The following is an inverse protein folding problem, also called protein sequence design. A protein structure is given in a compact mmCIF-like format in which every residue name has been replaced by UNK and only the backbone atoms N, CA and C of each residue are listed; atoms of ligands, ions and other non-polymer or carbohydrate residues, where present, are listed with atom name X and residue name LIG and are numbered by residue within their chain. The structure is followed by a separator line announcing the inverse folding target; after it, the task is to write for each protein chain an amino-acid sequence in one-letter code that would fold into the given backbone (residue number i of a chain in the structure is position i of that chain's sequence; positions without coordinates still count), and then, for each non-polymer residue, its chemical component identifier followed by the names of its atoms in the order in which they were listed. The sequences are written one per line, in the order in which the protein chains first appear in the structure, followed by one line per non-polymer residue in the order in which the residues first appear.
data_IF_912448365209
#
_entry.id   IF_912448365209
#
_cell.length_a   1.000
_cell.length_b   1.000
_cell.length_c   1.000
_cell.angle_alpha   90.00
_cell.angle_beta   90.00
_cell.angle_gamma   90.00
#
_symmetry.space_group_name_H-M   'P 1'
#
loop_
_entity.id
_entity.type
_entity.pdbx_description
1 polymer ?
#
# COMPACT_ATOMS: atom_id res chain seq x y z
N UNK A 1 10.08 24.16 6.03
CA UNK A 1 10.76 23.88 5.61
C UNK A 1 12.38 23.15 4.95
N UNK A 2 13.10 23.83 6.19
CA UNK A 2 14.34 23.08 6.32
C UNK A 2 14.33 21.86 7.52
N UNK A 3 14.34 20.60 7.00
CA UNK A 3 14.92 19.42 7.94
C UNK A 3 16.50 20.04 9.05
N UNK A 4 15.69 19.17 10.34
CA UNK A 4 16.76 18.92 11.20
C UNK A 4 18.17 18.21 10.83
N UNK A 5 19.27 18.80 11.10
CA UNK A 5 20.69 18.20 10.49
C UNK A 5 20.36 16.69 11.00
N UNK A 6 21.20 16.01 10.10
CA UNK A 6 21.19 14.89 10.46
C UNK A 6 22.38 13.87 9.70
N UNK A 7 23.01 12.90 9.81
CA UNK A 7 24.48 11.83 9.39
C UNK A 7 23.35 11.47 8.19
N UNK A 8 24.28 10.99 7.27
CA UNK A 8 23.75 10.10 6.04
C UNK A 8 24.99 8.89 5.72
N UNK A 9 24.13 8.03 5.67
CA UNK A 9 24.96 6.92 5.18
C UNK A 9 24.09 6.19 3.87
N UNK A 10 24.99 5.27 3.21
CA UNK A 10 24.23 4.56 2.22
C UNK A 10 24.76 3.36 2.46
N UNK A 11 23.61 2.81 2.03
CA UNK A 11 23.69 0.83 1.98
C UNK A 11 23.75 0.13 0.90
N UNK A 12 24.85 -0.70 0.42
CA UNK A 12 24.92 -1.43 -0.33
C UNK A 12 24.50 -2.59 -0.86
N UNK A 13 23.64 -3.01 0.25
CA UNK A 13 22.85 -4.21 0.55
C UNK A 13 21.96 -4.43 1.45
N UNK A 14 20.77 -4.90 1.65
CA UNK A 14 19.79 -5.02 2.93
C UNK A 14 20.50 -4.76 3.65
N UNK A 15 21.14 -6.38 3.84
CA UNK A 15 22.11 -6.74 5.28
C UNK A 15 22.78 -5.80 5.94
N UNK A 16 23.51 -4.66 5.19
CA UNK A 16 24.52 -3.36 5.25
C UNK A 16 23.21 -2.65 6.09
N UNK A 17 21.94 -2.45 5.65
CA UNK A 17 21.48 -1.64 5.86
C UNK A 17 20.66 -1.61 6.96
N UNK A 18 20.18 -2.98 7.53
CA UNK A 18 19.87 -3.61 8.60
C UNK A 18 20.95 -3.86 9.60
N UNK A 19 22.28 -4.16 9.48
CA UNK A 19 23.21 -3.81 10.53
C UNK A 19 23.11 -2.22 11.05
N UNK A 20 23.38 -1.22 10.00
CA UNK A 20 23.03 0.14 10.20
C UNK A 20 21.87 0.60 10.80
N UNK A 21 20.87 0.49 10.52
CA UNK A 21 19.53 0.78 11.16
C UNK A 21 19.54 0.22 13.18
N UNK A 22 20.27 -1.11 12.90
CA UNK A 22 20.47 -1.71 14.36
C UNK A 22 21.49 -1.08 15.50
N UNK A 23 22.52 -0.65 14.62
CA UNK A 23 23.34 0.25 15.20
C UNK A 23 23.16 1.69 15.66
N UNK A 24 21.81 2.26 14.88
CA UNK A 24 21.52 3.48 15.90
C UNK A 24 20.08 3.81 15.98
N UNK A 25 19.28 2.40 16.02
CA UNK A 25 18.16 2.33 16.75
C UNK A 25 17.06 3.26 16.41
N UNK A 26 16.46 3.60 17.51
CA UNK A 26 15.53 4.81 17.03
C UNK A 26 15.66 6.39 16.29
N UNK A 27 16.97 6.24 16.61
CA UNK A 27 17.50 7.53 15.79
C UNK A 27 17.84 7.37 14.28
N UNK A 28 17.60 6.31 13.74
CA UNK A 28 17.83 5.99 12.52
C UNK A 28 16.60 5.74 11.48
N UNK A 29 16.69 6.28 10.40
CA UNK A 29 15.64 5.85 9.15
C UNK A 29 16.02 5.31 8.06
N UNK A 30 15.24 4.63 7.49
CA UNK A 30 15.47 4.20 6.14
C UNK A 30 15.07 5.60 5.12
N UNK A 31 15.86 5.92 3.96
CA UNK A 31 15.89 6.14 3.41
C UNK A 31 15.67 5.68 1.72
N UNK A 32 14.46 5.30 1.01
CA UNK A 32 13.59 4.93 0.22
C UNK A 32 13.65 5.63 -1.31
N UNK A 33 12.73 5.78 -1.67
CA UNK A 33 12.12 6.53 -2.65
C UNK A 33 12.08 8.66 -2.05
N UNK A 34 11.91 8.97 -0.94
CA UNK A 34 12.00 9.76 0.51
C UNK A 34 10.43 10.56 -0.30
N UNK A 35 9.51 10.40 -0.92
CA UNK A 35 8.57 11.01 -0.77
C UNK A 35 7.37 11.41 0.01
N UNK A 36 7.53 10.67 1.35
CA UNK A 36 6.95 10.89 2.34
C UNK A 36 7.81 11.15 3.77
N UNK A 37 8.55 10.77 4.07
CA UNK A 37 9.71 11.15 5.26
C UNK A 37 10.02 11.92 4.55
N UNK A 38 11.05 12.64 3.64
CA UNK A 38 11.43 13.92 3.42
C UNK A 38 10.45 14.89 3.68
N UNK A 39 8.86 15.07 3.03
CA UNK A 39 8.36 16.16 3.50
C UNK A 39 8.05 16.03 4.76
N UNK A 40 8.03 14.95 5.82
CA UNK A 40 7.75 15.17 7.16
C UNK A 40 8.66 15.89 7.99
N UNK A 41 10.04 15.47 7.11
CA UNK A 41 11.36 16.07 8.00
C UNK A 41 11.48 17.80 7.44
N UNK A 42 10.94 17.91 6.24
CA UNK A 42 10.86 19.69 6.16
C UNK A 42 10.08 20.59 7.06
N UNK A 43 8.71 19.33 7.32
CA UNK A 43 7.87 20.55 8.21
C UNK A 43 8.12 19.79 9.95
N UNK A 44 9.10 19.03 10.49
CA UNK A 44 9.75 18.08 11.42
C UNK A 44 8.82 17.48 12.04
N UNK A 45 8.43 16.83 11.15
CA UNK A 45 7.21 15.96 12.06
C UNK A 45 7.98 14.51 12.77
N UNK A 46 8.99 14.37 11.52
CA UNK A 46 9.92 13.05 11.42
C UNK A 46 11.84 13.74 11.38
N UNK A 47 12.32 13.54 12.78
CA UNK A 47 14.19 14.03 13.04
C UNK A 47 14.82 13.18 12.93
N UNK A 48 14.84 12.17 12.44
CA UNK A 48 16.06 11.30 12.95
C UNK A 48 17.69 11.53 12.46
N UNK A 49 18.34 11.36 13.53
CA UNK A 49 19.62 11.68 13.15
C UNK A 49 20.60 11.26 12.25
N UNK A 50 19.94 9.74 11.56
CA UNK A 50 20.80 9.51 11.12
C UNK A 50 19.44 8.75 9.53
N UNK A 51 20.22 8.74 8.38
CA UNK A 51 19.28 8.70 7.27
C UNK A 51 20.52 7.80 6.74
N UNK A 52 19.59 5.94 6.45
CA UNK A 52 20.15 5.12 5.69
C UNK A 52 19.23 4.81 4.35
N UNK A 53 20.19 5.23 3.04
CA UNK A 53 19.74 5.47 2.23
C UNK A 53 20.19 4.49 1.60
N UNK A 54 19.12 3.62 0.72
CA UNK A 54 18.31 2.47 0.14
C UNK A 54 18.33 2.56 -1.10
N UNK A 55 18.05 3.59 -1.51
CA UNK A 55 17.75 3.55 -2.93
C UNK A 55 18.30 3.07 -3.68
N UNK A 56 20.08 2.72 -3.55
CA UNK A 56 21.10 1.92 -4.16
C UNK A 56 21.55 0.82 -4.38
N UNK A 57 20.39 0.22 -3.34
CA UNK A 57 20.08 -1.26 -3.22
C UNK A 57 19.66 -2.21 -4.58
N UNK A 58 20.37 -2.78 -5.25
CA UNK A 58 20.17 -3.05 -6.50
C UNK A 58 19.23 -4.23 -6.96
N UNK A 59 19.66 -5.60 -5.54
CA UNK A 59 18.61 -6.29 -5.09
C UNK A 59 17.18 -6.64 -5.14
N UNK A 60 16.45 -5.25 -4.72
CA UNK A 60 15.42 -4.94 -4.19
C UNK A 60 14.28 -4.68 -5.54
N UNK A 61 14.80 -3.98 -6.63
CA UNK A 61 14.33 -3.41 -7.82
C UNK A 61 13.68 -4.34 -8.47
N UNK A 62 12.89 -5.05 -8.61
CA UNK A 62 12.53 -6.15 -9.78
C UNK A 62 10.55 -6.43 -9.68
N UNK A 63 10.64 -6.62 -11.07
CA UNK A 63 9.11 -7.69 -10.95
C UNK A 63 9.24 -9.22 -11.38
N UNK A 64 8.62 -10.23 -11.28
CA UNK A 64 9.34 -11.51 -11.40
C UNK A 64 8.14 -12.74 -11.57
N UNK A 65 7.98 -13.04 -12.14
CA UNK A 65 7.05 -14.23 -12.03
C UNK A 65 7.30 -15.18 -11.49
N UNK A 66 7.32 -15.54 -10.04
CA UNK A 66 7.43 -16.80 -9.03
C UNK A 66 6.44 -17.78 -9.31
N UNK A 67 5.74 -18.51 -10.18
CA UNK A 67 4.41 -19.39 -10.54
C UNK A 67 3.15 -19.07 -10.07
N UNK A 68 2.99 -18.98 -8.50
CA UNK A 68 1.73 -18.61 -8.17
C UNK A 68 1.13 -17.64 -7.21
N UNK A 69 2.94 -16.38 -7.68
CA UNK A 69 2.44 -14.91 -7.39
C UNK A 69 3.70 -14.42 -8.33
N UNK A 70 2.85 -12.92 -8.22
CA UNK A 70 4.18 -11.97 -8.73
C UNK A 70 5.04 -11.23 -7.86
N UNK A 71 6.21 -11.21 -7.32
CA UNK A 71 7.12 -10.78 -6.75
C UNK A 71 7.66 -9.73 -6.85
N UNK A 72 7.38 -8.82 -6.10
CA UNK A 72 8.32 -7.22 -6.68
C UNK A 72 9.12 -6.91 -5.00
N UNK A 73 10.52 -6.29 -5.52
CA UNK A 73 11.18 -5.79 -4.65
C UNK A 73 10.69 -4.77 -4.49
N UNK A 74 11.41 -4.48 -2.53
CA UNK A 74 10.56 -3.12 -2.15
C UNK A 74 10.55 -2.13 -2.32
N UNK A 75 11.96 -1.94 -3.56
CA UNK A 75 12.20 -1.23 -4.05
C UNK A 75 12.34 -0.18 -5.42
N UNK A 76 11.30 -0.96 -6.06
CA UNK A 76 10.70 -1.20 -7.44
C UNK A 76 9.28 0.00 -6.99
N UNK A 77 9.58 1.23 -8.21
CA UNK A 77 9.08 2.46 -8.08
C UNK A 77 7.93 2.21 -8.53
N UNK A 78 6.91 3.00 -8.13
CA UNK A 78 5.46 3.23 -8.57
C UNK A 78 5.16 3.15 -10.06
N UNK A 79 6.11 4.06 -11.14
CA UNK A 79 6.07 4.15 -12.11
C UNK A 79 6.70 2.42 -13.30
N UNK A 80 7.70 2.13 -12.35
CA UNK A 80 7.85 0.63 -12.87
C UNK A 80 6.94 -0.48 -12.43
N UNK A 81 6.05 0.09 -11.52
CA UNK A 81 5.09 -1.08 -10.99
C UNK A 81 3.87 -0.71 -11.75
N UNK A 82 4.04 0.50 -12.38
CA UNK A 82 2.63 1.11 -13.43
C UNK A 82 2.70 0.89 -14.58
N UNK A 83 3.39 0.56 -15.32
CA UNK A 83 4.31 0.26 -16.73
C UNK A 83 4.41 -1.50 -17.27
N UNK A 84 4.62 -1.78 -16.04
CA UNK A 84 5.39 -3.19 -15.84
C UNK A 84 4.27 -4.30 -16.88
N UNK A 85 4.30 -4.76 -17.71
CA UNK A 85 3.62 -5.86 -18.68
C UNK A 85 3.41 -7.27 -18.00
N UNK A 86 4.25 -7.49 -17.03
CA UNK A 86 4.38 -8.50 -16.06
C UNK A 86 2.57 -8.77 -14.76
N UNK A 87 2.61 -7.48 -14.88
CA UNK A 87 1.64 -7.05 -13.60
C UNK A 87 0.39 -6.85 -14.21
N UNK A 88 0.61 -5.76 -16.01
CA UNK A 88 -0.84 -5.96 -16.43
C UNK A 88 -0.73 -7.30 -16.84
N UNK A 89 -0.73 -8.18 -17.47
CA UNK A 89 -1.02 -9.49 -17.83
C UNK A 89 -1.51 -10.06 -16.43
N UNK A 90 -1.01 -10.33 -14.86
CA UNK A 90 -1.13 -11.13 -14.09
C UNK A 90 -1.47 -10.48 -12.37
N UNK A 91 -1.59 -9.03 -12.35
CA UNK A 91 -2.14 -8.13 -11.34
C UNK A 91 -2.59 -6.86 -11.90
N UNK A 92 -3.67 -7.06 -12.41
CA UNK A 92 -3.92 -5.59 -13.09
C UNK A 92 -4.53 -4.44 -12.45
N UNK A 93 -5.21 -4.92 -11.48
CA UNK A 93 -5.51 -4.11 -10.46
C UNK A 93 -4.40 -3.11 -9.75
N UNK A 94 -3.39 -4.00 -9.52
CA UNK A 94 -2.37 -3.17 -8.59
C UNK A 94 -1.31 -1.99 -9.81
N UNK A 95 -1.03 -2.48 -10.99
CA UNK A 95 -0.38 -1.61 -11.93
C UNK A 95 -1.37 -0.78 -12.21
N UNK A 96 -3.00 -0.31 -12.38
CA UNK A 96 -3.56 0.60 -12.31
C UNK A 96 -3.41 1.36 -11.49
N UNK A 97 -3.75 0.89 -10.07
CA UNK A 97 -3.76 1.73 -8.82
C UNK A 97 -2.10 2.75 -8.48
N UNK A 98 -0.84 1.92 -8.84
CA UNK A 98 0.25 2.57 -9.17
C UNK A 98 0.36 3.76 -10.04
N UNK A 99 -0.40 3.43 -10.62
CA UNK A 99 -0.56 4.82 -11.84
C UNK A 99 -1.56 5.97 -11.05
N UNK A 100 -1.99 5.74 -10.23
CA UNK A 100 -2.74 6.91 -9.33
C UNK A 100 -2.19 6.96 -8.41
N UNK A 101 -0.77 7.10 -8.09
CA UNK A 101 -0.11 7.70 -7.09
C UNK A 101 0.36 8.91 -7.14
N UNK A 102 0.03 9.92 -6.72
CA UNK A 102 0.61 11.27 -6.68
C UNK A 102 1.10 11.15 -8.73
N UNK A 103 1.64 11.91 -8.56
CA UNK A 103 2.17 12.86 -10.17
C UNK A 103 3.37 11.43 -10.37
N UNK A 104 3.34 11.89 -12.05
CA UNK A 104 4.88 11.30 -12.36
C UNK A 104 6.17 11.38 -11.86
N UNK A 105 6.25 12.56 -11.05
CA UNK A 105 7.88 12.81 -10.35
C UNK A 105 7.65 12.17 -9.08
N UNK A 106 6.91 11.93 -8.45
CA UNK A 106 6.57 11.60 -7.25
C UNK A 106 6.60 9.90 -7.46
N UNK A 107 5.76 8.94 -8.66
CA UNK A 107 6.25 7.70 -9.18
C UNK A 107 7.34 7.56 -9.37
N UNK A 108 8.14 8.63 -10.33
CA UNK A 108 9.60 8.21 -10.19
C UNK A 108 10.59 7.92 -9.56
N UNK A 109 10.18 7.93 -8.11
CA UNK A 109 10.92 7.99 -6.91
C UNK A 109 10.39 7.54 -5.81
N UNK A 110 9.46 7.51 -5.63
CA UNK A 110 8.07 6.58 -4.79
C UNK A 110 8.52 5.04 -5.25
N UNK A 111 8.92 4.59 -3.97
CA UNK A 111 8.77 2.87 -4.03
C UNK A 111 7.53 2.20 -3.41
N UNK A 112 7.31 0.98 -4.14
CA UNK A 112 5.80 -0.05 -3.62
C UNK A 112 5.86 0.34 -1.74
N UNK A 113 7.55 -0.74 -1.68
CA UNK A 113 7.53 -1.03 -0.18
C UNK A 113 7.91 0.09 0.53
N UNK A 114 8.26 1.39 0.23
CA UNK A 114 8.25 2.51 0.88
C UNK A 114 6.30 2.99 1.08
N UNK A 115 5.62 3.15 -0.03
CA UNK A 115 4.38 2.82 0.79
C UNK A 115 3.90 2.63 1.62
N UNK A 116 3.72 1.22 1.54
CA UNK A 116 3.71 -0.20 2.12
C UNK A 116 3.84 -0.16 3.96
N UNK A 117 5.55 0.27 3.85
CA UNK A 117 6.29 0.37 5.28
C UNK A 117 5.75 1.64 5.86
N UNK A 118 5.49 2.63 5.06
CA UNK A 118 4.83 3.92 5.60
C UNK A 118 3.73 3.86 6.38
N UNK A 119 2.75 2.57 5.79
CA UNK A 119 1.14 2.76 6.78
C UNK A 119 0.46 3.75 6.83
N UNK A 120 0.78 4.33 5.92
CA UNK A 120 -0.53 5.92 6.46
C UNK A 120 -2.09 5.57 5.34
N UNK A 121 -3.14 5.22 6.04
CA UNK A 121 -4.11 4.86 5.50
C UNK A 121 -4.98 5.51 4.22
N UNK A 122 -4.65 6.89 3.88
CA UNK A 122 -4.57 7.30 2.56
C UNK A 122 -4.20 6.84 1.68
N UNK A 123 -3.10 6.00 1.81
CA UNK A 123 -2.26 5.55 0.30
C UNK A 123 -3.22 4.31 -0.03
N UNK A 124 -2.79 4.33 -1.54
CA UNK A 124 -3.54 3.45 -2.28
C UNK A 124 -2.89 2.01 -2.52
N UNK A 125 -1.56 1.99 -2.48
CA UNK A 125 -1.37 0.46 -2.93
C UNK A 125 -1.58 -0.17 -1.54
N UNK A 126 -1.43 -0.15 -0.09
CA UNK A 126 -1.26 -0.87 1.28
C UNK A 126 -2.69 -1.45 0.82
N UNK A 127 -4.17 -0.49 0.11
CA UNK A 127 -5.45 -1.40 -0.11
C UNK A 127 -5.38 -2.30 -0.97
N UNK A 128 -5.17 -1.80 -1.90
CA UNK A 128 -4.66 -2.41 -3.31
C UNK A 128 -4.22 -3.88 -2.66
N UNK A 129 -2.73 -3.92 -2.28
CA UNK A 129 -2.31 -5.27 -1.83
C UNK A 129 -2.87 -5.90 -0.65
N UNK A 130 -3.70 -5.17 0.24
CA UNK A 130 -4.55 -6.20 0.80
C UNK A 130 -5.93 -6.84 0.24
N UNK A 131 -6.05 -5.89 -0.77
CA UNK A 131 -7.62 -6.33 -1.28
C UNK A 131 -6.89 -7.80 -2.28
N UNK A 132 -6.29 -7.87 -2.67
CA UNK A 132 -5.03 -8.61 -3.49
C UNK A 132 -4.83 -10.16 -2.67
N UNK A 133 -4.97 -10.03 -1.32
CA UNK A 133 -3.96 -10.79 -0.04
C UNK A 133 -2.77 -11.42 -0.70
N UNK A 134 -2.10 -9.88 -0.48
CA UNK A 134 -0.51 -10.04 -0.71
C UNK A 134 0.16 -10.53 0.57
N UNK A 135 1.05 -11.19 0.44
CA UNK A 135 2.21 -11.49 1.54
C UNK A 135 3.65 -10.28 1.66
N UNK A 136 3.79 -9.94 2.56
CA UNK A 136 4.95 -9.53 2.45
C UNK A 136 6.39 -10.13 3.24
N UNK A 137 7.40 -10.20 2.66
CA UNK A 137 8.45 -10.86 3.05
C UNK A 137 9.12 -9.67 3.56
N UNK A 138 9.75 -9.95 4.75
CA UNK A 138 10.57 -8.88 6.07
C UNK A 138 12.03 -9.70 6.28
N UNK A 139 13.28 -8.54 6.12
CA UNK A 139 13.85 -9.51 6.65
C UNK A 139 14.50 -8.78 8.20
N UNK A 140 15.09 -9.24 9.28
CA UNK A 140 16.16 -8.69 10.10
C UNK A 140 17.15 -9.29 10.93
N UNK A 141 17.81 -8.87 11.78
CA UNK A 141 18.97 -9.64 11.71
C UNK A 141 18.82 -11.31 12.07
N UNK A 142 17.46 -11.49 12.36
CA UNK A 142 16.78 -12.82 12.83
C UNK A 142 16.92 -13.59 11.58
N UNK A 143 16.83 -13.11 10.46
CA UNK A 143 16.59 -13.60 9.38
C UNK A 143 15.64 -12.79 8.61
N UNK A 144 14.60 -13.59 7.49
CA UNK A 144 13.35 -13.32 6.99
C UNK A 144 12.01 -14.17 7.39
N UNK A 145 10.94 -13.31 7.58
CA UNK A 145 9.30 -13.79 7.66
C UNK A 145 8.12 -13.18 7.26
N UNK A 146 7.64 -14.01 7.30
CA UNK A 146 6.33 -13.90 6.15
C UNK A 146 5.23 -13.31 6.95
N UNK A 147 4.44 -12.17 6.42
CA UNK A 147 3.37 -11.34 7.23
C UNK A 147 2.47 -10.97 5.50
N UNK A 148 1.21 -11.47 6.31
CA UNK A 148 0.20 -11.66 5.50
C UNK A 148 -0.28 -10.08 5.72
N UNK A 149 -0.62 -9.18 4.59
CA UNK A 149 -0.98 -7.97 4.17
C UNK A 149 -2.54 -7.36 5.12
N UNK A 150 -2.90 -8.72 5.52
CA UNK A 150 -4.17 -8.14 6.72
C UNK A 150 -3.74 -8.21 7.91
N UNK A 151 -2.44 -8.78 8.39
CA UNK A 151 -1.70 -8.67 9.73
C UNK A 151 -0.95 -7.49 9.76
N UNK A 152 -0.51 -6.93 8.98
CA UNK A 152 0.69 -5.74 8.98
C UNK A 152 0.27 -4.87 8.81
N UNK A 153 -0.70 -4.12 9.20
CA UNK A 153 -0.94 -2.70 9.93
C UNK A 153 -1.69 -2.72 11.15
N UNK A 154 -1.04 -2.36 11.85
CA UNK A 154 -1.43 -1.71 13.46
C UNK A 154 -1.87 -0.73 13.72
N UNK A 155 -1.90 0.19 13.17
CA UNK A 155 -2.41 1.79 13.31
C UNK A 155 -2.02 2.58 12.38
N UNK A 156 -2.30 4.13 12.80
CA UNK A 156 -2.37 5.00 12.07
C UNK A 156 -0.25 5.18 11.85
N UNK A 157 -0.28 5.03 10.65
CA UNK A 157 1.24 4.96 10.41
C UNK A 157 2.73 3.77 11.25
N UNK A 158 1.38 2.75 11.71
CA UNK A 158 2.19 2.13 12.27
C UNK A 158 2.18 0.53 11.35
N UNK A 159 3.05 -0.26 11.40
CA UNK A 159 3.27 -1.59 11.05
C UNK A 159 3.66 -2.59 11.77
N UNK A 160 3.47 -4.14 11.75
CA UNK A 160 3.99 -4.76 12.44
C UNK A 160 5.01 -5.30 11.76
N UNK A 161 6.36 -4.25 11.69
CA UNK A 161 7.62 -4.03 11.24
C UNK A 161 8.48 -3.79 12.55
N UNK A 162 9.44 -4.51 12.75
CA UNK A 162 10.13 -4.59 13.72
C UNK A 162 11.00 -3.51 13.87
N UNK A 163 11.71 -2.42 14.88
CA UNK A 163 12.70 -1.39 14.48
C UNK A 163 13.63 -1.67 13.36
N UNK A 164 14.57 -2.79 13.41
CA UNK A 164 15.56 -3.75 12.82
C UNK A 164 15.29 -4.55 11.72
N UNK A 165 13.94 -4.17 11.58
CA UNK A 165 13.60 -4.89 10.17
C UNK A 165 13.01 -3.92 8.93
N UNK A 166 13.50 -4.62 7.76
CA UNK A 166 13.14 -3.85 6.35
C UNK A 166 12.25 -5.19 5.58
N UNK A 167 11.51 -4.11 4.91
CA UNK A 167 10.43 -4.71 3.85
C UNK A 167 11.28 -5.10 3.03
N UNK A 168 11.30 -6.08 2.05
CA UNK A 168 11.75 -6.71 1.04
C UNK A 168 11.47 -7.16 -0.18
N UNK A 169 10.68 -7.88 0.29
CA UNK A 169 9.76 -8.34 -1.19
C UNK A 169 8.00 -8.54 -1.09
N UNK A 170 7.75 -7.93 -1.87
CA UNK A 170 6.14 -8.21 -2.02
C UNK A 170 5.66 -9.34 -2.58
N UNK A 171 4.72 -10.13 -2.67
CA UNK A 171 4.27 -11.08 -3.35
C UNK A 171 2.78 -11.14 -3.59
N UNK A 172 2.25 -10.80 -5.09
CA UNK A 172 0.86 -10.49 -4.71
C UNK A 172 0.22 -11.84 -5.50
N UNK A 173 -0.55 -12.20 -5.34
CA UNK A 173 -1.34 -13.15 -5.79
C UNK A 173 -1.57 -13.00 -7.20
N UNK A 174 -1.56 -13.67 -7.95
CA UNK A 174 -2.19 -13.65 -9.38
C UNK A 174 -3.63 -13.73 -9.99
N UNK A 175 -4.00 -12.72 -10.33
CA UNK A 175 -5.63 -12.64 -10.23
C UNK A 175 -6.29 -13.99 -11.18
N UNK A 176 -5.41 -14.46 -12.28
CA UNK A 176 -6.40 -15.64 -12.80
C UNK A 176 -7.74 -15.46 -13.60
N UNK A 177 -7.34 -14.16 -14.18
CA UNK A 177 -8.81 -13.44 -15.05
C UNK A 177 -9.89 -13.31 -14.26
N UNK A 178 -9.64 -12.87 -12.82
CA UNK A 178 -10.72 -12.27 -12.34
C UNK A 178 -10.55 -10.35 -12.79
N UNK A 179 -12.24 -10.17 -12.94
CA UNK A 179 -12.11 -8.65 -13.18
C UNK A 179 -12.31 -8.31 -11.89
N UNK A 180 -11.79 -6.58 -12.36
CA UNK A 180 -11.19 -5.93 -11.26
C UNK A 180 -11.43 -4.48 -11.70
N UNK A 181 -11.69 -3.38 -10.57
CA UNK A 181 -11.21 -2.17 -10.72
C UNK A 181 -11.37 -1.46 -9.64
N UNK A 182 -10.55 -0.39 -9.59
CA UNK A 182 -9.55 0.50 -8.60
C UNK A 182 -10.46 1.94 -9.17
N UNK A 183 -11.38 2.18 -7.38
CA UNK A 183 -12.09 3.71 -7.56
C UNK A 183 -11.52 4.72 -6.93
N UNK A 184 -11.41 5.76 -7.01
CA UNK A 184 -10.82 6.59 -6.33
C UNK A 184 -11.04 7.89 -6.24
N UNK A 185 -11.88 8.76 -5.58
CA UNK A 185 -12.34 9.48 -5.13
C UNK A 185 -11.55 10.76 -4.32
N UNK A 186 -10.80 11.73 -5.09
CA UNK A 186 -10.13 12.82 -4.49
C UNK A 186 -10.49 14.03 -5.10
N UNK A 187 -10.46 15.08 -4.45
CA UNK A 187 -10.33 16.78 -5.17
C UNK A 187 -9.73 17.02 -6.36
N UNK A 188 -8.52 17.05 -6.49
CA UNK A 188 -7.50 17.05 -7.44
C UNK A 188 -7.17 15.81 -7.96
N UNK A 189 -6.90 15.06 -9.28
CA UNK A 189 -6.03 14.57 -9.70
C UNK A 189 -4.70 13.77 -8.99
N UNK A 190 -4.20 14.39 -8.17
CA UNK A 190 -2.80 13.81 -8.07
C UNK A 190 -3.01 13.73 -6.28
N UNK A 191 -4.18 14.12 -5.69
CA UNK A 191 -4.38 14.28 -3.92
C UNK A 191 -4.46 12.78 -3.62
N UNK A 192 -4.21 12.54 -2.48
CA UNK A 192 -4.78 11.60 -1.43
C UNK A 192 -6.58 11.16 -1.90
N UNK A 193 -6.59 9.78 -1.95
CA UNK A 193 -8.37 9.45 -1.85
C UNK A 193 -8.99 10.04 -0.40
N UNK A 194 -9.93 10.97 -0.64
CA UNK A 194 -10.81 10.94 0.24
C UNK A 194 -11.56 9.77 0.47
N UNK A 195 -11.58 8.60 -0.14
CA UNK A 195 -12.05 7.63 -0.23
C UNK A 195 -11.83 6.62 -1.17
N UNK A 196 -10.92 5.61 -1.63
CA UNK A 196 -10.84 4.90 -2.32
C UNK A 196 -11.19 3.45 -2.23
N UNK A 197 -11.20 2.72 -3.43
CA UNK A 197 -12.02 1.27 -3.00
C UNK A 197 -10.94 0.58 -4.60
N UNK A 198 -9.77 -0.51 -3.80
CA UNK A 198 -9.60 -1.80 -4.67
C UNK A 198 -10.37 -2.96 -4.51
N UNK A 199 -11.03 -3.47 -5.60
CA UNK A 199 -11.82 -4.53 -6.12
C UNK A 199 -11.02 -5.53 -7.03
N UNK A 200 -11.58 -6.97 -6.74
CA UNK A 200 -11.66 -7.92 -7.71
C UNK A 200 -12.87 -8.45 -7.79
N UNK A 201 -13.62 -9.44 -8.57
CA UNK A 201 -14.54 -10.62 -8.31
C UNK A 201 -14.20 -11.69 -9.49
N UNK A 202 -14.25 -12.96 -9.05
CA UNK A 202 -14.43 -14.11 -9.74
C UNK A 202 -15.31 -15.26 -9.17
N UNK A 203 -15.83 -15.72 -9.77
CA UNK A 203 -16.79 -16.88 -9.62
C UNK A 203 -17.66 -16.57 -8.46
N UNK A 204 -17.91 -15.81 -7.57
CA UNK A 204 -19.00 -15.24 -6.60
C UNK A 204 -17.83 -15.19 -5.56
N UNK A 205 -16.87 -15.11 -5.40
CA UNK A 205 -15.46 -14.74 -4.56
C UNK A 205 -15.38 -13.10 -4.91
N UNK A 206 -15.08 -12.47 -4.07
CA UNK A 206 -14.62 -10.75 -4.16
C UNK A 206 -13.25 -10.54 -2.84
N UNK A 207 -12.55 -9.74 -3.28
CA UNK A 207 -11.45 -9.61 -2.44
C UNK A 207 -12.03 -7.59 -2.69
N UNK A 208 -12.24 -7.11 -1.43
CA UNK A 208 -12.36 -5.42 -1.41
C UNK A 208 -11.83 -4.81 0.00
N UNK A 209 -11.00 -3.71 -0.48
CA UNK A 209 -10.18 -3.29 0.53
C UNK A 209 -10.87 -1.29 0.24
N UNK A 210 -10.75 -0.82 0.77
CA UNK A 210 -10.47 0.64 1.42
C UNK A 210 -9.36 1.48 1.35
N UNK A 211 -9.61 2.57 0.84
CA UNK A 211 -8.24 3.52 0.86
C UNK A 211 -9.32 4.64 2.01
N UNK A 212 -8.32 5.13 2.69
CA UNK A 212 -8.78 6.22 3.88
C UNK A 212 -10.02 6.16 5.07
N UNK A 213 -10.61 4.71 4.93
CA UNK A 213 -11.86 4.57 5.63
C UNK A 213 -11.38 3.99 7.21
N UNK A 214 -10.29 4.33 7.60
CA UNK A 214 -10.08 4.19 9.43
C UNK A 214 -8.17 4.67 9.52
N UNK A 215 -7.91 4.51 11.10
CA UNK A 215 -6.68 4.54 11.05
C UNK A 215 -5.12 3.69 9.97
N UNK A 216 -5.92 2.21 9.57
CA UNK A 216 -5.20 1.15 8.44
C UNK A 216 -6.22 1.35 7.39
N UNK A 217 -5.71 0.72 6.19
CA UNK A 217 -6.10 0.26 5.10
C UNK A 217 -7.53 -0.86 5.24
N UNK A 218 -8.36 -0.83 5.33
CA UNK A 218 -9.69 -1.59 5.84
C UNK A 218 -10.21 -2.68 4.75
N UNK A 219 -10.03 -3.68 5.06
CA UNK A 219 -10.14 -4.92 4.46
C UNK A 219 -12.01 -5.24 4.30
N UNK A 220 -12.44 -5.00 3.41
CA UNK A 220 -14.21 -5.08 3.68
C UNK A 220 -14.92 -6.30 3.40
N UNK A 221 -14.21 -7.46 4.83
CA UNK A 221 -15.00 -8.57 4.97
C UNK A 221 -15.93 -8.66 4.95
N UNK A 222 -17.21 -8.25 5.35
CA UNK A 222 -19.11 -8.17 5.06
C UNK A 222 -19.11 -7.64 3.76
N UNK A 223 -18.56 -7.21 3.08
CA UNK A 223 -18.80 -7.16 1.53
C UNK A 223 -18.29 -8.45 0.76
N UNK A 224 -17.68 -9.01 0.88
CA UNK A 224 -17.31 -10.43 -0.12
C UNK A 224 -17.64 -11.59 0.76
N UNK A 225 -17.87 -11.15 1.92
CA UNK A 225 -19.06 -12.44 2.63
C UNK A 225 -20.17 -12.31 2.15
N UNK A 226 -20.41 -11.52 2.25
CA UNK A 226 -21.96 -11.02 1.27
C UNK A 226 -21.93 -11.82 0.21
N UNK A 227 -21.01 -11.08 -0.58
CA UNK A 227 -20.98 -11.72 -2.19
C UNK A 227 -20.51 -12.98 -2.40
N UNK A 228 -20.01 -13.92 -1.61
CA UNK A 228 -20.16 -15.41 -1.33
C UNK A 228 -20.95 -15.99 -1.39
N UNK A 229 -22.18 -15.57 -0.34
CA UNK A 229 -23.74 -16.07 0.06
C UNK A 229 -24.29 -15.62 -1.11
N UNK A 230 -24.20 -14.93 -2.49
CA UNK A 230 -25.34 -14.83 -3.10
C UNK A 230 -25.94 -13.27 -3.14
N UNK A 231 -25.42 -12.47 -2.55
CA UNK A 231 -26.30 -11.03 -2.17
C UNK A 231 -26.02 -10.26 -3.50
N UNK A 232 -26.98 -9.67 -3.91
CA UNK A 232 -26.84 -8.19 -4.49
C UNK A 232 -25.34 -7.79 -4.90
N UNK A 233 -24.63 -7.28 -5.62
CA UNK A 233 -23.51 -6.06 -5.25
C UNK A 233 -24.16 -4.82 -4.92
N UNK A 234 -25.54 -4.44 -4.67
CA UNK A 234 -25.94 -3.67 -3.87
C UNK A 234 -26.22 -3.87 -2.56
N UNK A 235 -26.65 -4.39 -1.99
CA UNK A 235 -26.92 -5.55 -0.85
C UNK A 235 -25.30 -5.36 0.19
N UNK A 236 -24.21 -6.18 -0.80
CA UNK A 236 -23.14 -6.23 -0.25
C UNK A 236 -22.42 -5.14 -0.15
N UNK A 237 -22.85 -3.88 -1.08
CA UNK A 237 -22.04 -2.61 -0.69
C UNK A 237 -22.52 -1.62 0.12
N UNK A 238 -23.92 -2.19 0.56
CA UNK A 238 -24.32 -1.25 1.96
C UNK A 238 -23.56 -1.54 3.41
N UNK A 239 -22.78 -2.64 2.96
CA UNK A 239 -21.85 -2.96 4.01
C UNK A 239 -20.59 -2.48 4.36
N UNK A 240 -20.11 -1.55 2.97
CA UNK A 240 -19.02 -1.71 2.94
C UNK A 240 -17.89 -0.69 4.53
N UNK A 241 -18.89 0.24 4.96
CA UNK A 241 -18.58 0.53 6.45
C UNK A 241 -18.57 -0.25 7.55
N UNK A 242 -18.64 -1.41 7.41
CA UNK A 242 -18.85 -2.38 8.75
C UNK A 242 -17.93 -2.62 9.60
N UNK A 243 -16.10 -2.97 8.82
CA UNK A 243 -15.67 -2.62 9.55
C UNK A 243 -14.47 -1.43 9.70
N UNK A 244 -15.06 -0.27 9.20
CA UNK A 244 -14.49 1.25 8.33
C UNK A 244 -15.27 1.88 10.01
N UNK A 245 -13.70 2.91 10.42
CA UNK A 245 -13.85 3.83 11.12
C UNK A 245 -13.37 5.52 10.41
N UNK A 246 -13.96 5.85 9.75
CA UNK A 246 -13.69 7.01 8.59
C UNK A 246 -13.41 7.91 9.99
N UNK A 247 -12.24 8.56 9.51
CA UNK A 247 -12.35 10.34 10.44
C UNK A 247 -12.77 11.70 9.51
N UNK A 248 -13.52 12.47 10.28
CA UNK A 248 -13.61 13.59 10.08
C UNK A 248 -12.36 14.60 9.63
N UNK A 249 -12.26 15.35 8.05
CA UNK A 249 -11.32 16.31 7.88
C UNK A 249 -12.00 17.66 7.32
N UNK A 250 -10.82 18.39 6.57
CA UNK A 250 -11.17 19.27 6.11
C UNK A 250 -11.68 18.84 4.68
N UNK A 251 -11.97 17.18 4.40
CA UNK A 251 -11.92 17.23 2.72
C UNK A 251 -13.70 16.24 2.99
N UNK A 252 -14.09 16.27 3.89
CA UNK A 252 -15.05 15.50 4.13
C UNK A 252 -15.67 14.93 5.69
N UNK A 253 -16.94 14.92 6.24
CA UNK A 253 -17.56 14.45 7.65
C UNK A 253 -17.09 12.64 7.22
N UNK A 254 -17.38 12.43 8.20
CA UNK A 254 -17.21 11.00 8.44
C UNK A 254 -18.07 10.40 7.63
N UNK A 255 -19.67 10.78 7.74
CA UNK A 255 -20.97 10.26 7.36
C UNK A 255 -21.06 10.80 5.63
N UNK A 256 -20.32 11.58 5.10
CA UNK A 256 -19.88 11.42 3.88
C UNK A 256 -18.84 10.67 3.13
N UNK A 257 -18.27 9.99 4.23
CA UNK A 257 -17.19 8.89 3.58
C UNK A 257 -18.03 7.87 3.80
N UNK A 258 -18.40 7.54 4.53
CA UNK A 258 -19.45 6.36 4.60
C UNK A 258 -19.93 6.01 3.36
N UNK A 259 -21.04 7.15 3.25
CA UNK A 259 -21.54 6.83 1.98
C UNK A 259 -20.88 7.06 0.92
N UNK A 260 -19.79 7.44 0.55
CA UNK A 260 -18.78 7.84 -0.88
C UNK A 260 -18.54 6.02 -1.01
N UNK A 261 -18.04 5.37 0.63
CA UNK A 261 -17.70 4.11 0.12
C UNK A 261 -18.75 2.74 -0.55
N UNK A 262 -19.65 3.28 0.32
CA UNK A 262 -21.18 2.42 -0.35
C UNK A 262 -21.31 2.47 -1.68
N UNK A 263 -21.06 4.09 -1.99
CA UNK A 263 -20.89 4.32 -3.89
C UNK A 263 -19.96 3.61 -4.26
N UNK A 264 -18.66 4.13 -4.15
CA UNK A 264 -17.60 2.98 -5.18
C UNK A 264 -17.51 1.97 -4.62
N UNK A 265 -17.88 1.05 -3.62
CA UNK A 265 -17.72 -0.40 -3.73
C UNK A 265 -18.88 -0.84 -4.56
N UNK A 266 -19.83 -0.53 -4.75
CA UNK A 266 -20.91 -0.61 -6.03
C UNK A 266 -20.28 -0.66 -7.10
N UNK A 267 -19.83 0.75 -7.43
CA UNK A 267 -19.57 0.42 -8.71
C UNK A 267 -18.22 -0.17 -9.13
N UNK A 268 -17.47 -0.26 -8.45
CA UNK A 268 -15.89 -1.24 -8.60
C UNK A 268 -16.49 -2.54 -8.57
N UNK A 269 -17.20 -3.25 -7.84
CA UNK A 269 -17.86 -4.66 -8.08
C UNK A 269 -18.65 -5.07 -9.59
N UNK A 270 -19.10 -3.81 -9.56
CA UNK A 270 -19.81 -3.68 -11.18
C UNK A 270 -19.01 -3.94 -12.59
N UNK A 271 -18.12 -2.82 -12.27
CA UNK A 271 -17.01 -2.64 -13.50
C UNK A 271 -16.13 -4.25 -13.17
N UNK A 272 -15.74 -4.59 -12.01
CA UNK A 272 -14.94 -6.09 -11.70
C UNK A 272 -16.39 -7.34 -12.25
N UNK A 273 -17.43 -7.00 -12.72
CA UNK A 273 -18.27 -8.06 -12.71
C UNK A 273 -17.95 -8.15 -14.63
N UNK A 274 -17.85 -7.37 -15.21
CA UNK A 274 -17.42 -7.01 -16.79
C UNK A 274 -16.31 -7.91 -17.13
#
# INVERSE_FOLDING_TARGET
MIPAAFDYKRASSAAEAISLVSQYGSDAKFLAGGHSLLPLMKLRLAQPAMLIDIGRVKDLSYIKDAGNHIAIGALTRHMDVETSKILHEHAPLLSHAAGHVGDAQVRHRGTIGGSIAHADPASDLPATTLALGATYVVQGPKGQREIAAAKFYKGFLESDLAADEMLIEIRVPKMQGAGWSFQKFNRRAQDWAIVGVAAWRRKGEAGVALVNMGSTPILATSVATAIAKGASISDAAAMASNEADPQSDLNASTDYRKHLATVLVRRALEAASN
#
